data_IF_213695662759
#
_entry.id   IF_213695662759
#
_cell.length_a   1.000
_cell.length_b   1.000
_cell.length_c   1.000
_cell.angle_alpha   90.00
_cell.angle_beta   90.00
_cell.angle_gamma   90.00
#
_symmetry.space_group_name_H-M   'P 1'
#
loop_
_entity.id
_entity.type
_entity.pdbx_description
1 polymer ?
#
# COMPACT_ATOMS: atom_id res chain seq x y z
N UNK A 1 -25.26 -10.48 4.42
CA UNK A 1 -24.02 -10.25 4.88
C UNK A 1 -23.37 -8.79 4.89
N UNK A 2 -23.10 -7.65 6.15
CA UNK A 2 -22.62 -7.17 5.58
C UNK A 2 -22.80 -5.79 6.72
N UNK A 3 -23.18 -5.45 7.54
CA UNK A 3 -23.35 -4.21 8.53
C UNK A 3 -23.74 -4.57 10.21
N UNK A 4 -23.85 -5.50 10.05
CA UNK A 4 -23.87 -6.11 11.39
C UNK A 4 -22.92 -6.83 12.18
N UNK A 5 -22.77 -6.58 13.85
CA UNK A 5 -21.65 -6.39 14.45
C UNK A 5 -21.28 -7.82 14.42
N UNK A 6 -19.70 -8.33 13.80
CA UNK A 6 -19.61 -9.96 13.91
C UNK A 6 -19.29 -10.28 15.26
N UNK A 7 -20.21 -11.90 15.26
CA UNK A 7 -20.09 -12.12 16.82
C UNK A 7 -18.99 -12.68 17.34
N UNK A 8 -18.99 -12.87 18.58
CA UNK A 8 -17.22 -13.14 19.03
C UNK A 8 -16.81 -14.83 18.13
N UNK A 9 -17.80 -15.51 18.37
CA UNK A 9 -17.82 -16.94 18.05
C UNK A 9 -16.98 -16.75 16.63
N UNK A 10 -17.06 -15.50 15.57
CA UNK A 10 -16.80 -15.38 14.23
C UNK A 10 -15.10 -14.91 14.09
N UNK A 11 -14.86 -14.31 15.57
CA UNK A 11 -13.53 -13.98 15.46
C UNK A 11 -12.69 -14.76 15.54
N UNK A 12 -11.81 -14.57 14.64
CA UNK A 12 -10.56 -15.56 14.65
C UNK A 12 -9.56 -15.15 14.56
N UNK A 13 -9.16 -13.69 14.10
CA UNK A 13 -7.89 -13.60 13.72
C UNK A 13 -7.25 -12.95 15.28
N UNK A 14 -5.87 -13.36 14.84
CA UNK A 14 -4.74 -12.75 16.03
C UNK A 14 -4.09 -11.74 15.38
N UNK A 15 -3.17 -10.75 16.52
CA UNK A 15 -2.40 -9.96 16.30
C UNK A 15 -1.51 -10.09 15.40
N UNK A 16 -0.52 -11.83 14.90
CA UNK A 16 0.56 -11.74 14.30
C UNK A 16 -0.78 -11.81 12.99
N UNK A 17 -1.78 -12.35 12.60
CA UNK A 17 -2.61 -12.38 11.65
C UNK A 17 -2.66 -10.98 10.95
N UNK A 18 -2.97 -9.82 11.83
CA UNK A 18 -2.91 -8.67 11.47
C UNK A 18 -1.86 -7.55 10.62
N UNK A 19 -0.91 -8.40 11.60
CA UNK A 19 0.70 -7.79 11.40
C UNK A 19 0.60 -8.62 9.68
N UNK A 20 0.88 -9.92 9.27
CA UNK A 20 0.99 -10.58 7.84
C UNK A 20 -0.05 -10.25 7.25
N UNK A 21 -0.98 -9.64 7.42
CA UNK A 21 -1.95 -9.41 6.82
C UNK A 21 -1.75 -8.12 5.82
N UNK A 22 -1.27 -6.81 6.92
CA UNK A 22 -1.06 -5.57 6.42
C UNK A 22 0.55 -5.42 5.89
N UNK A 23 1.59 -6.47 6.73
CA UNK A 23 2.77 -6.50 5.97
C UNK A 23 2.59 -7.03 4.63
N UNK A 24 1.69 -7.89 3.71
CA UNK A 24 1.38 -8.74 2.60
C UNK A 24 0.81 -7.28 2.05
N UNK A 25 -0.46 -6.63 2.43
CA UNK A 25 -0.48 -5.46 1.78
C UNK A 25 0.62 -4.12 1.66
N UNK A 26 1.44 -4.54 2.35
CA UNK A 26 2.40 -3.45 2.22
C UNK A 26 3.79 -3.86 1.31
N UNK A 27 3.93 -5.23 0.60
CA UNK A 27 4.63 -5.22 -0.32
C UNK A 27 3.76 -5.38 -1.64
N UNK A 28 3.93 -4.44 -1.96
CA UNK A 28 3.15 -3.80 -3.37
C UNK A 28 4.37 -2.79 -4.35
N UNK A 29 4.46 -2.99 -5.63
CA UNK A 29 4.83 -2.06 -6.45
C UNK A 29 4.73 -0.44 -6.11
N UNK A 30 3.03 -0.68 -5.88
CA UNK A 30 2.31 0.73 -5.52
C UNK A 30 3.41 1.42 -4.16
N UNK A 31 3.92 0.52 -3.59
CA UNK A 31 4.40 1.19 -2.35
C UNK A 31 6.13 1.49 -3.14
N UNK A 32 6.78 0.69 -3.69
CA UNK A 32 7.77 1.04 -3.91
C UNK A 32 7.54 2.67 -5.11
N UNK A 33 6.81 2.32 -6.28
CA UNK A 33 6.70 3.67 -6.72
C UNK A 33 6.35 4.85 -5.96
N UNK A 34 5.53 4.98 -5.00
CA UNK A 34 5.16 6.12 -4.14
C UNK A 34 6.26 6.56 -3.11
N UNK A 35 7.48 5.32 -2.78
CA UNK A 35 9.27 5.85 -2.60
C UNK A 35 9.63 6.25 -3.44
N UNK A 36 9.29 6.25 -4.90
CA UNK A 36 10.21 7.10 -6.00
C UNK A 36 9.68 8.55 -5.96
N UNK A 37 8.44 8.72 -5.39
CA UNK A 37 7.80 10.25 -5.13
C UNK A 37 8.92 11.55 -4.55
N UNK A 38 9.20 10.58 -3.21
CA UNK A 38 9.99 11.88 -2.32
C UNK A 38 11.62 11.75 -2.85
N UNK A 39 12.03 11.12 -4.17
CA UNK A 39 13.43 11.57 -4.30
C UNK A 39 13.96 12.79 -4.43
N UNK A 40 12.87 14.22 -4.24
CA UNK A 40 13.39 15.64 -4.56
C UNK A 40 13.68 15.81 -3.66
N UNK A 41 13.55 14.79 -2.64
CA UNK A 41 13.96 15.56 -1.14
C UNK A 41 15.69 14.92 -0.93
N UNK A 42 16.14 14.20 -1.38
CA UNK A 42 17.55 13.19 -1.23
C UNK A 42 17.17 12.11 -0.69
N UNK A 43 17.83 11.19 -0.23
CA UNK A 43 17.96 9.84 0.90
C UNK A 43 17.87 10.28 2.07
N UNK A 44 18.64 11.21 2.82
CA UNK A 44 18.96 11.96 4.01
C UNK A 44 16.73 12.47 4.43
N UNK A 45 16.47 13.59 3.47
CA UNK A 45 15.56 14.05 4.01
C UNK A 45 14.44 13.02 3.55
N UNK A 46 14.32 12.06 2.65
CA UNK A 46 13.27 11.42 1.82
C UNK A 46 13.55 10.38 3.18
N UNK A 47 14.49 9.57 3.62
CA UNK A 47 14.49 8.58 4.95
C UNK A 47 14.00 9.12 5.68
N UNK A 48 13.41 10.22 6.68
CA UNK A 48 12.97 10.99 7.70
C UNK A 48 11.64 11.12 7.18
N UNK A 49 10.94 11.91 6.07
CA UNK A 49 9.78 11.55 5.59
C UNK A 49 9.60 10.56 5.30
N UNK A 50 9.55 9.48 4.88
CA UNK A 50 9.25 7.64 4.78
C UNK A 50 8.76 7.81 6.60
N UNK A 51 9.77 7.64 7.41
CA UNK A 51 9.73 7.17 8.99
C UNK A 51 8.23 8.13 9.72
N UNK A 52 8.56 9.55 9.79
CA UNK A 52 7.32 10.26 10.27
C UNK A 52 6.39 10.08 9.68
N UNK A 53 6.23 10.61 8.27
CA UNK A 53 4.76 9.90 7.42
C UNK A 53 4.10 8.79 7.43
N UNK A 54 5.06 7.33 7.64
CA UNK A 54 4.46 6.08 8.06
C UNK A 54 3.95 6.28 9.22
N UNK A 55 4.81 6.97 10.35
CA UNK A 55 4.31 7.09 11.63
C UNK A 55 3.19 7.76 12.33
N UNK A 56 2.82 8.94 11.82
CA UNK A 56 2.09 9.93 11.51
C UNK A 56 0.79 9.15 11.12
N UNK A 57 0.67 8.39 9.62
CA UNK A 57 -0.44 8.11 8.96
C UNK A 57 -0.96 6.95 9.29
N UNK A 58 0.01 6.27 9.70
CA UNK A 58 -0.54 4.15 10.18
C UNK A 58 -1.02 4.70 11.45
N UNK A 59 -0.78 5.65 12.71
CA UNK A 59 -1.35 5.97 13.96
C UNK A 59 -3.04 6.17 13.54
N UNK A 60 -3.85 7.24 12.73
CA UNK A 60 -5.38 6.72 12.97
C UNK A 60 -5.25 5.71 11.84
N UNK A 61 -5.15 5.23 10.99
CA UNK A 61 -5.23 4.27 10.28
C UNK A 61 -4.84 2.94 11.23
N UNK A 62 -4.44 2.59 12.36
CA UNK A 62 -4.63 1.82 13.33
C UNK A 62 -5.48 1.79 14.01
N UNK A 63 -6.04 3.11 14.48
CA UNK A 63 -7.19 3.44 15.47
C UNK A 63 -8.25 3.20 14.78
N UNK A 64 -8.52 2.80 13.54
CA UNK A 64 -9.85 2.88 12.83
C UNK A 64 -9.75 1.15 12.92
N UNK A 65 -8.58 0.51 12.92
CA UNK A 65 -8.58 -0.84 13.29
C UNK A 65 -9.39 -1.19 14.58
N UNK A 66 -8.99 -0.10 15.47
CA UNK A 66 -9.48 -0.12 16.74
C UNK A 66 -10.86 -0.33 17.38
N UNK A 67 -11.59 0.37 16.09
CA UNK A 67 -12.88 0.57 16.23
C UNK A 67 -13.47 -0.50 15.68
N UNK A 68 -13.10 -0.87 14.68
CA UNK A 68 -13.66 -2.39 13.77
C UNK A 68 -13.80 -3.57 15.14
N UNK A 69 -12.31 -3.49 15.67
CA UNK A 69 -12.06 -4.77 16.80
C UNK A 69 -12.54 -4.73 17.92
N UNK A 70 -13.17 -3.94 18.54
CA UNK A 70 -13.81 -3.71 19.58
C UNK A 70 -15.38 -3.87 19.32
N UNK A 71 -15.61 -3.26 18.56
CA UNK A 71 -17.09 -3.39 18.47
C UNK A 71 -17.67 -4.24 17.51
N UNK A 72 -16.62 -5.00 16.68
CA UNK A 72 -16.98 -5.84 15.39
C UNK A 72 -18.05 -5.70 14.28
N UNK A 73 -17.83 -3.67 13.93
CA UNK A 73 -18.30 -3.45 13.09
C UNK A 73 -17.44 -3.39 11.78
N UNK A 74 -17.78 -3.06 10.39
CA UNK A 74 -17.23 -2.63 9.38
C UNK A 74 -17.25 -1.11 9.66
N UNK A 75 -15.94 -0.32 8.72
CA UNK A 75 -15.99 0.96 8.22
C UNK A 75 -16.60 1.95 8.26
N UNK A 76 -17.47 1.73 7.07
CA UNK A 76 -18.81 2.14 7.11
C UNK A 76 -20.19 2.45 8.09
N UNK A 77 -20.04 1.36 8.92
CA UNK A 77 -20.91 1.68 9.93
C UNK A 77 -20.14 2.30 11.34
N UNK A 78 -18.79 2.37 11.45
CA UNK A 78 -18.06 3.05 12.52
C UNK A 78 -18.14 4.53 12.50
N UNK A 79 -18.57 4.81 11.17
CA UNK A 79 -18.55 6.42 10.98
C UNK A 79 -19.92 7.01 11.20
N UNK A 80 -21.09 6.00 11.19
CA UNK A 80 -22.45 6.38 11.84
C UNK A 80 -22.54 7.35 13.10
N UNK A 81 -21.86 7.31 14.13
CA UNK A 81 -21.74 8.25 15.29
C UNK A 81 -21.17 9.54 14.71
N UNK A 82 -20.84 9.84 14.12
CA UNK A 82 -20.28 11.55 13.56
C UNK A 82 -20.88 11.95 12.38
N UNK A 83 -21.23 11.01 11.53
CA UNK A 83 -21.96 11.52 10.14
C UNK A 83 -23.95 10.63 10.59
N UNK A 84 -24.01 10.72 10.98
CA UNK A 84 -25.77 9.78 11.38
C UNK A 84 -25.42 8.57 9.88
N UNK A 85 -26.96 8.07 10.09
CA UNK A 85 -26.87 7.05 8.84
C UNK A 85 -26.69 7.29 7.35
N UNK A 86 -27.54 8.67 7.35
CA UNK A 86 -27.51 8.83 5.74
C UNK A 86 -26.25 9.61 5.44
N UNK A 87 -25.29 10.26 6.41
CA UNK A 87 -23.94 10.61 6.30
C UNK A 87 -23.28 9.35 6.22
N UNK A 88 -23.04 8.32 6.75
CA UNK A 88 -22.88 6.92 6.23
C UNK A 88 -22.54 6.83 4.69
N UNK A 89 -23.75 7.31 4.16
CA UNK A 89 -23.73 6.80 2.21
C UNK A 89 -22.99 7.96 1.93
N UNK A 90 -22.74 9.16 1.90
CA UNK A 90 -21.97 9.73 1.42
C UNK A 90 -19.98 9.35 1.73
N UNK A 91 -19.54 8.85 3.00
CA UNK A 91 -18.61 8.30 3.11
C UNK A 91 -18.52 7.25 2.40
N UNK A 92 -19.37 6.30 2.47
CA UNK A 92 -19.05 4.98 1.46
C UNK A 92 -18.97 5.59 -0.06
N UNK A 93 -19.45 6.51 -0.95
CA UNK A 93 -19.69 7.16 -1.97
C UNK A 93 -18.18 7.70 -2.11
N UNK A 94 -17.69 8.52 -1.35
CA UNK A 94 -16.52 9.03 -1.67
C UNK A 94 -15.21 7.75 -1.85
N UNK A 95 -15.25 6.61 -0.47
CA UNK A 95 -14.25 5.34 -0.77
C UNK A 95 -14.94 4.82 -1.87
N UNK A 96 -16.15 4.38 -2.62
CA UNK A 96 -16.34 3.79 -3.62
C UNK A 96 -15.69 4.41 -4.85
N UNK A 97 -15.52 6.02 -5.29
CA UNK A 97 -14.55 6.65 -5.78
C UNK A 97 -12.92 6.69 -5.41
N UNK A 98 -12.82 6.45 -4.03
CA UNK A 98 -11.00 6.32 -4.10
C UNK A 98 -10.74 5.22 -4.39
N UNK A 99 -11.63 3.64 -4.51
CA UNK A 99 -11.20 2.85 -4.82
C UNK A 99 -11.19 2.20 -6.26
N UNK A 100 -11.80 3.00 -7.30
CA UNK A 100 -12.16 3.41 -8.25
C UNK A 100 -10.27 4.06 -8.92
N UNK A 101 -10.44 5.05 -8.31
CA UNK A 101 -9.13 5.46 -8.22
C UNK A 101 -7.48 4.91 -7.73
N UNK A 102 -7.72 4.05 -7.01
CA UNK A 102 -6.27 3.18 -6.44
C UNK A 102 -6.23 2.16 -7.99
N UNK A 103 -7.66 1.29 -8.16
CA UNK A 103 -7.69 0.21 -9.61
C UNK A 103 -6.95 1.13 -10.45
N UNK A 104 -7.32 2.42 -10.85
CA UNK A 104 -6.73 2.77 -12.02
C UNK A 104 -5.14 3.24 -11.84
N UNK A 105 -4.75 3.67 -11.02
CA UNK A 105 -3.39 3.38 -10.49
C UNK A 105 -2.81 2.11 -10.48
N UNK A 106 -3.20 1.30 -9.85
CA UNK A 106 -2.57 0.00 -10.03
C UNK A 106 -2.57 -0.62 -11.43
N UNK A 107 -3.65 -0.54 -12.12
CA UNK A 107 -3.78 -0.53 -14.05
C UNK A 107 -2.47 0.37 -14.99
N UNK A 108 -2.23 1.14 -14.02
CA UNK A 108 -1.03 1.98 -15.03
C UNK A 108 0.61 1.40 -14.54
N UNK A 109 0.30 1.26 -12.91
CA UNK A 109 1.56 0.91 -13.14
C UNK A 109 1.85 -0.82 -13.46
N UNK A 110 0.85 -1.68 -13.55
CA UNK A 110 1.06 -2.96 -14.38
C UNK A 110 1.26 -2.33 -15.53
N UNK A 111 0.49 -1.73 -16.79
CA UNK A 111 0.35 -1.75 -17.83
C UNK A 111 2.30 -0.74 -18.19
N UNK A 112 2.95 -0.29 -17.09
CA UNK A 112 4.46 -0.08 -17.36
C UNK A 112 5.29 -0.80 -17.09
N UNK A 113 4.93 -1.87 -16.59
CA UNK A 113 5.56 -2.64 -15.93
C UNK A 113 5.49 -3.96 -17.62
N UNK A 114 4.29 -3.78 -17.96
CA UNK A 114 4.26 -4.87 -19.09
C UNK A 114 4.75 -4.05 -20.44
N UNK A 115 4.36 -3.13 -20.52
CA UNK A 115 5.58 -1.92 -22.09
C UNK A 115 6.89 -1.81 -21.45
N UNK A 116 7.60 -2.03 -20.67
CA UNK A 116 8.95 -2.05 -20.37
C UNK A 116 9.09 -3.50 -20.65
N UNK A 117 8.65 -4.40 -20.47
CA UNK A 117 8.74 -5.68 -20.73
C UNK A 117 8.95 -5.68 -22.58
N UNK A 118 7.78 -5.05 -22.92
CA UNK A 118 7.60 -5.03 -24.10
C UNK A 118 8.65 -4.57 -25.47
N UNK A 119 9.31 -3.47 -24.95
CA UNK A 119 10.58 -2.60 -25.14
C UNK A 119 11.58 -3.57 -25.46
N UNK A 120 12.03 -4.63 -25.10
CA UNK A 120 12.98 -5.50 -25.28
C UNK A 120 12.69 -6.52 -26.48
N UNK A 121 11.62 -6.59 -27.20
CA UNK A 121 10.57 -7.18 -28.23
C UNK A 121 10.61 -6.28 -29.54
N UNK A 122 11.12 -4.77 -28.67
CA UNK A 122 10.92 -3.93 -29.93
C UNK A 122 8.97 -3.19 -30.35
N UNK A 123 8.62 -3.74 -29.56
CA UNK A 123 6.97 -2.91 -29.21
C UNK A 123 7.05 -2.34 -28.34
N UNK A 124 6.28 -1.15 -27.96
CA UNK A 124 5.59 -0.47 -26.78
C UNK A 124 4.45 0.62 -27.44
N UNK A 125 3.32 0.13 -26.30
CA UNK A 125 2.13 0.81 -26.68
C UNK A 125 1.46 0.51 -24.72
N UNK A 126 1.84 1.61 -24.36
CA UNK A 126 1.18 1.46 -22.72
C UNK A 126 -0.51 2.19 -23.07
N UNK A 127 -0.67 2.69 -23.56
CA UNK A 127 -2.44 2.19 -23.50
C UNK A 127 -3.11 0.65 -23.94
N UNK A 128 -2.06 0.38 -25.01
CA UNK A 128 -2.82 -0.79 -25.08
C UNK A 128 -2.79 -1.86 -23.30
N UNK A 129 -1.41 -1.83 -22.81
CA UNK A 129 -1.74 -2.61 -21.81
C UNK A 129 -2.54 -2.34 -20.82
N UNK A 130 -2.44 -1.31 -20.32
CA UNK A 130 -3.16 -0.41 -20.06
C UNK A 130 -4.52 -1.13 -19.67
N UNK A 131 -5.28 -1.03 -20.91
CA UNK A 131 -7.06 -1.45 -21.26
C UNK A 131 -6.69 -2.91 -20.77
N UNK A 132 -5.96 -3.76 -21.54
CA UNK A 132 -5.59 -4.90 -21.60
C UNK A 132 -5.44 -5.61 -20.16
N UNK A 133 -4.73 -4.86 -19.57
CA UNK A 133 -4.64 -5.50 -17.81
C UNK A 133 -6.17 -5.14 -17.21
N UNK A 134 -6.75 -4.15 -17.69
CA UNK A 134 -8.18 -3.59 -17.19
C UNK A 134 -8.97 -4.48 -17.16
N UNK A 135 -9.53 -5.07 -18.52
CA UNK A 135 -10.01 -6.17 -19.34
C UNK A 135 -9.58 -7.56 -18.36
N UNK A 136 -8.56 -7.84 -18.22
CA UNK A 136 -8.18 -8.95 -17.84
C UNK A 136 -8.41 -9.32 -16.38
N UNK A 137 -7.95 -7.90 -15.38
CA UNK A 137 -8.70 -7.91 -13.90
C UNK A 137 -9.90 -8.47 -13.91
N UNK A 138 -10.37 -7.14 -14.55
CA UNK A 138 -12.23 -6.88 -14.51
C UNK A 138 -12.85 -8.78 -15.08
N UNK A 139 -12.40 -9.56 -15.74
CA UNK A 139 -13.03 -10.91 -16.83
C UNK A 139 -12.68 -11.63 -14.45
N UNK A 140 -10.68 -11.71 -14.75
CA UNK A 140 -10.83 -12.39 -13.43
C UNK A 140 -11.86 -11.86 -12.03
N UNK A 141 -12.18 -10.60 -12.01
CA UNK A 141 -12.78 -10.32 -10.68
C UNK A 141 -14.36 -11.18 -10.61
N UNK A 142 -14.93 -11.45 -12.21
CA UNK A 142 -16.12 -11.64 -12.01
C UNK A 142 -16.36 -13.50 -12.25
N UNK A 143 -15.00 -14.14 -12.82
CA UNK A 143 -15.14 -15.27 -12.67
C UNK A 143 -14.74 -16.54 -11.22
N UNK A 144 -14.28 -15.33 -10.05
CA UNK A 144 -14.43 -16.03 -8.64
C UNK A 144 -14.14 -17.66 -8.54
N UNK A 145 -12.78 -17.53 -8.08
CA UNK A 145 -12.14 -18.52 -7.82
C UNK A 145 -10.95 -19.34 -6.80
N UNK A 146 -11.76 -20.93 -6.79
CA UNK A 146 -11.36 -21.94 -5.51
C UNK A 146 -9.43 -21.32 -5.66
N UNK A 147 -9.23 -21.17 -6.02
CA UNK A 147 -7.05 -21.13 -6.41
C UNK A 147 -6.78 -19.63 -6.01
N UNK A 148 -7.68 -18.75 -5.85
CA UNK A 148 -6.95 -16.99 -5.83
C UNK A 148 -5.95 -17.08 -4.32
N UNK A 149 -5.90 -17.95 -3.23
CA UNK A 149 -5.68 -18.04 -2.16
C UNK A 149 -3.94 -18.36 -2.28
N UNK A 150 -3.49 -19.26 -3.12
CA UNK A 150 -2.50 -20.04 -3.95
C UNK A 150 -1.72 -19.13 -4.48
N UNK A 151 -2.29 -18.33 -5.61
CA UNK A 151 -1.68 -17.61 -6.65
C UNK A 151 -1.34 -15.90 -6.30
N UNK A 152 -2.11 -15.96 -5.11
CA UNK A 152 -1.92 -14.88 -4.04
C UNK A 152 -0.79 -14.74 -3.38
N UNK A 153 -0.44 -16.24 -2.82
CA UNK A 153 0.68 -16.37 -1.71
C UNK A 153 1.89 -16.29 -2.39
N UNK A 154 1.80 -16.54 -3.82
CA UNK A 154 3.06 -17.14 -4.74
C UNK A 154 3.52 -15.79 -4.93
N UNK A 155 2.39 -14.80 -5.53
CA UNK A 155 2.69 -13.34 -5.37
C UNK A 155 3.25 -12.85 -4.45
N UNK A 156 3.12 -12.52 -3.59
CA UNK A 156 3.41 -11.60 -2.63
C UNK A 156 5.21 -12.19 -2.13
N UNK A 157 5.41 -14.20 -2.30
CA UNK A 157 6.54 -14.30 -1.57
C UNK A 157 7.13 -13.97 -3.22
N UNK A 158 7.12 -14.00 -4.39
CA UNK A 158 8.19 -13.83 -5.57
C UNK A 158 7.93 -11.98 -5.22
N UNK A 159 7.40 -11.61 -4.74
CA UNK A 159 7.72 -10.45 -4.85
C UNK A 159 8.77 -9.84 -3.53
N UNK A 160 8.34 -10.26 -2.82
CA UNK A 160 9.24 -10.38 -1.37
C UNK A 160 10.53 -10.45 -1.88
N UNK A 161 10.81 -11.59 -2.52
CA UNK A 161 12.00 -12.05 -2.92
C UNK A 161 12.56 -11.31 -4.08
N UNK A 162 11.99 -10.49 -4.80
CA UNK A 162 12.70 -9.45 -5.62
C UNK A 162 12.66 -8.17 -5.33
N UNK A 163 11.91 -7.96 -3.88
CA UNK A 163 12.41 -6.18 -3.14
C UNK A 163 13.83 -6.92 -1.91
N UNK A 164 14.00 -7.78 -1.89
CA UNK A 164 15.31 -8.85 -0.88
C UNK A 164 16.70 -8.17 -2.33
N UNK A 165 16.29 -8.71 -3.26
CA UNK A 165 17.40 -9.01 -4.29
C UNK A 165 17.23 -7.76 -4.72
N UNK A 166 16.42 -6.26 -4.46
CA UNK A 166 16.54 -5.00 -5.45
C UNK A 166 17.38 -4.46 -4.30
N UNK A 167 16.99 -5.04 -2.95
CA UNK A 167 17.71 -4.13 -1.40
C UNK A 167 18.90 -4.49 -1.54
N UNK A 168 19.47 -5.31 -2.06
CA UNK A 168 21.05 -6.27 -2.03
C UNK A 168 21.68 -5.71 -3.17
N UNK A 169 21.26 -5.66 -3.83
CA UNK A 169 21.40 -4.96 -5.39
C UNK A 169 21.66 -3.63 -5.50
N UNK A 170 20.65 -2.86 -4.79
CA UNK A 170 21.11 -1.31 -4.20
C UNK A 170 22.16 -1.04 -3.36
N UNK A 171 22.19 -2.03 -2.25
CA UNK A 171 23.07 -1.75 -1.50
C UNK A 171 24.47 -1.99 -2.00
N UNK A 172 24.76 -3.51 -2.70
CA UNK A 172 26.15 -3.08 -3.22
C UNK A 172 26.70 -2.28 -4.51
N UNK A 173 26.15 -1.80 -4.96
CA UNK A 173 26.53 -1.74 -6.59
C UNK A 173 26.38 0.08 -6.22
N UNK A 174 25.15 0.43 -5.31
CA UNK A 174 25.45 2.50 -5.18
C UNK A 174 26.02 2.49 -3.66
N UNK A 175 25.51 1.90 -2.60
CA UNK A 175 25.47 2.21 -1.22
C UNK A 175 25.02 3.11 -0.67
N UNK A 176 25.17 3.32 0.74
CA UNK A 176 24.59 4.16 1.17
C UNK A 176 25.87 6.06 1.06
N UNK A 177 27.14 5.91 0.34
CA UNK A 177 27.53 7.25 0.18
C UNK A 177 27.64 7.57 -0.70
N UNK A 178 27.17 6.59 -1.90
CA UNK A 178 27.01 7.62 -3.40
C UNK A 178 25.55 8.22 -3.08
N UNK A 179 24.84 6.97 -3.08
CA UNK A 179 23.39 7.70 -2.68
C UNK A 179 22.91 9.08 -1.64
N UNK A 180 23.92 9.28 -0.64
CA UNK A 180 23.65 10.57 -0.11
C UNK A 180 24.37 11.46 -0.86
N UNK A 181 25.36 11.47 -1.62
CA UNK A 181 25.84 12.65 -2.84
C UNK A 181 24.77 12.92 -3.25
N UNK A 182 23.89 12.18 -4.05
CA UNK A 182 22.73 12.55 -4.72
C UNK A 182 22.29 14.02 -4.65
N UNK A 183 22.60 15.42 -5.10
CA UNK A 183 22.07 16.52 -4.46
C UNK A 183 20.09 16.21 -4.44
N UNK A 184 19.76 17.11 -3.51
CA UNK A 184 18.46 17.34 -3.29
C UNK A 184 18.20 18.32 -4.32
N UNK A 185 16.36 18.38 -4.65
CA UNK A 185 16.19 19.61 -5.52
C UNK A 185 15.73 20.25 -4.34
N UNK A 186 16.43 21.84 -4.44
CA UNK A 186 16.39 22.78 -3.20
C UNK A 186 15.09 23.30 -2.76
N UNK A 187 14.22 23.19 -3.94
CA UNK A 187 12.67 23.74 -4.10
C UNK A 187 11.51 22.97 -3.70
N UNK A 188 11.54 21.54 -3.20
CA UNK A 188 10.93 20.50 -2.91
C UNK A 188 10.40 20.24 -1.40
N UNK A 189 9.24 21.00 -0.69
CA UNK A 189 9.46 21.02 0.47
C UNK A 189 8.80 19.78 1.53
N UNK A 190 9.85 19.78 2.46
CA UNK A 190 10.01 18.35 3.59
C UNK A 190 8.59 18.10 3.69
N UNK A 191 7.54 18.71 3.85
CA UNK A 191 6.06 18.99 4.19
C UNK A 191 5.21 18.25 3.26
N UNK A 192 5.56 18.22 2.09
CA UNK A 192 4.57 17.89 0.83
C UNK A 192 5.00 16.27 0.79
N UNK A 193 6.50 16.29 0.85
CA UNK A 193 7.24 14.98 0.49
C UNK A 193 6.34 13.94 1.83
N UNK A 194 6.80 14.45 3.18
CA UNK A 194 5.94 13.79 4.29
C UNK A 194 4.20 13.76 3.95
N UNK A 195 3.38 14.48 3.55
CA UNK A 195 2.15 14.53 3.15
C UNK A 195 1.80 12.96 2.20
N UNK A 196 3.04 13.04 0.80
CA UNK A 196 3.00 12.18 0.30
C UNK A 196 2.97 10.66 0.78
N UNK A 197 3.71 10.26 1.85
CA UNK A 197 3.88 9.30 2.92
C UNK A 197 2.53 9.43 3.63
N UNK A 198 2.63 9.76 4.34
CA UNK A 198 1.10 10.27 5.05
C UNK A 198 -0.08 9.32 4.21
N UNK A 199 -0.56 9.94 3.20
CA UNK A 199 -1.71 9.34 2.37
C UNK A 199 -1.72 8.03 1.68
N UNK A 200 -1.01 6.96 2.00
CA UNK A 200 -0.74 5.58 1.64
C UNK A 200 -1.17 4.76 2.75
N UNK A 201 -1.19 4.75 4.24
CA UNK A 201 -1.47 4.56 5.49
C UNK A 201 -3.39 4.87 5.46
N UNK A 202 -3.19 6.07 5.21
CA UNK A 202 -4.25 6.87 5.43
C UNK A 202 -5.62 6.38 4.31
N UNK A 203 -4.99 6.04 3.04
CA UNK A 203 -6.23 5.35 1.98
C UNK A 203 -7.00 4.09 2.23
N UNK A 204 -6.02 3.58 3.48
CA UNK A 204 -6.95 2.25 4.34
C UNK A 204 -7.72 2.43 5.18
N UNK A 205 -7.85 3.39 5.73
CA UNK A 205 -8.72 3.97 7.00
C UNK A 205 -9.81 3.69 6.67
N UNK A 206 -10.61 4.04 5.40
CA UNK A 206 -11.44 3.89 5.33
C UNK A 206 -12.39 1.76 5.14
N UNK A 207 -11.26 0.90 4.94
CA UNK A 207 -11.57 -0.46 4.96
C UNK A 207 -10.71 -1.28 6.24
N UNK A 208 -10.12 -0.60 6.92
CA UNK A 208 -9.44 -1.59 8.00
C UNK A 208 -10.52 -2.14 9.10
N UNK A 209 -11.33 -1.39 9.38
CA UNK A 209 -12.39 -2.11 10.46
C UNK A 209 -13.11 -3.72 9.50
N UNK A 210 -13.13 -3.75 7.96
CA UNK A 210 -13.60 -4.62 7.73
C UNK A 210 -12.96 -5.76 7.88
N UNK A 211 -11.56 -5.74 7.83
CA UNK A 211 -10.88 -6.62 8.55
C UNK A 211 -11.06 -6.96 9.99
N UNK A 212 -10.22 -5.77 10.78
CA UNK A 212 -10.31 -5.91 12.54
C UNK A 212 -11.22 -6.31 12.99
N UNK A 213 -12.57 -6.02 12.46
CA UNK A 213 -14.12 -6.86 12.63
C UNK A 213 -13.53 -8.57 13.27
N UNK A 214 -13.28 -9.11 12.60
CA UNK A 214 -12.90 -10.23 12.91
C UNK A 214 -11.20 -10.82 14.09
N UNK A 215 -11.23 -9.81 14.79
CA UNK A 215 -10.35 -9.90 15.97
C UNK A 215 -10.82 -10.56 16.65
N UNK A 216 -9.95 -11.15 17.82
CA UNK A 216 -9.98 -11.67 19.10
C UNK A 216 -9.47 -10.85 19.86
N UNK A 217 -8.86 -9.92 19.45
CA UNK A 217 -8.40 -8.85 20.77
C UNK A 217 -8.06 -7.72 19.95
N UNK A 218 -7.98 -6.65 20.46
CA UNK A 218 -8.66 -5.30 20.02
C UNK A 218 -6.74 -4.74 20.42
N UNK A 219 -6.14 -5.08 21.22
CA UNK A 219 -4.95 -4.66 21.65
C UNK A 219 -4.07 -5.05 20.52
N UNK A 220 -3.99 -5.88 20.54
CA UNK A 220 -3.03 -7.19 19.22
C UNK A 220 -3.46 -7.03 17.87
N UNK A 221 -4.95 -6.46 18.02
CA UNK A 221 -5.10 -6.02 16.52
C UNK A 221 -4.33 -4.74 16.13
N UNK A 222 -4.61 -3.80 16.77
CA UNK A 222 -4.06 -2.67 16.54
C UNK A 222 -2.31 -2.53 16.40
N UNK A 223 -1.93 -2.97 17.43
CA UNK A 223 -0.29 -3.12 16.89
C UNK A 223 0.19 -4.60 16.06
N UNK A 224 -0.38 -5.60 15.58
CA UNK A 224 -0.64 -6.16 14.34
C UNK A 224 -0.41 -5.32 13.62
N UNK A 225 -1.65 -4.45 13.23
CA UNK A 225 -1.49 -3.82 12.05
C UNK A 225 -0.52 -2.22 11.97
N UNK A 226 -0.36 -1.68 13.18
CA UNK A 226 0.41 -0.86 13.33
C UNK A 226 2.40 -1.18 12.67
N UNK A 227 2.34 -1.97 13.43
CA UNK A 227 3.88 -2.93 13.33
C UNK A 227 3.94 -3.46 11.75
N UNK A 228 3.10 -4.21 11.46
CA UNK A 228 2.65 -4.78 10.42
C UNK A 228 3.06 -4.13 8.97
N UNK A 229 2.08 -2.79 8.96
CA UNK A 229 2.05 -1.81 8.01
C UNK A 229 3.90 -0.92 8.23
N UNK A 230 3.49 -0.35 9.25
CA UNK A 230 4.87 0.52 9.57
C UNK A 230 6.15 0.23 9.19
N UNK A 231 6.72 -1.12 9.86
CA UNK A 231 7.75 -1.96 9.28
C UNK A 231 7.73 -2.21 7.95
N UNK A 232 7.52 -2.68 6.91
CA UNK A 232 6.95 -3.48 5.84
C UNK A 232 6.98 -2.11 4.46
N UNK A 233 6.05 -1.49 5.25
CA UNK A 233 5.67 -0.12 3.91
C UNK A 233 6.76 0.97 4.31
N UNK A 234 7.70 1.66 5.68
CA UNK A 234 8.78 2.18 4.99
C UNK A 234 9.75 1.49 4.59
N UNK A 235 9.92 0.31 4.70
CA UNK A 235 11.30 -0.48 3.91
C UNK A 235 10.68 -0.01 2.84
N UNK A 236 9.54 -0.81 2.17
CA UNK A 236 8.83 -0.84 0.42
C UNK A 236 9.26 0.78 -0.08
N UNK A 237 8.96 2.02 0.64
CA UNK A 237 9.19 2.96 0.38
C UNK A 237 10.92 3.38 0.13
N UNK A 238 11.76 2.96 1.19
CA UNK A 238 13.17 3.03 0.86
C UNK A 238 13.71 2.39 -0.28
N UNK A 239 13.05 1.41 -0.64
CA UNK A 239 13.37 0.57 -1.71
C UNK A 239 13.23 1.64 -3.06
N UNK A 240 12.20 1.88 -3.01
CA UNK A 240 11.74 2.92 -4.09
C UNK A 240 12.24 4.23 -4.06
N UNK A 241 12.65 4.80 -3.29
CA UNK A 241 13.41 6.11 -3.14
C UNK A 241 15.07 5.91 -3.20
N UNK A 242 15.73 4.72 -3.05
CA UNK A 242 17.28 4.19 -3.21
C UNK A 242 17.15 4.36 -4.38
N UNK A 243 16.51 2.69 -5.42
CA UNK A 243 16.27 2.21 -6.56
C UNK A 243 16.03 3.59 -7.99
N UNK A 244 15.32 4.64 -7.52
CA UNK A 244 15.12 5.61 -8.24
C UNK A 244 15.95 6.82 -7.74
N UNK A 245 16.51 6.88 -7.14
CA UNK A 245 17.67 8.22 -7.25
C UNK A 245 19.33 7.17 -7.60
N UNK A 246 19.30 5.66 -7.38
CA UNK A 246 20.25 5.26 -8.66
C UNK A 246 19.68 5.25 -10.22
N UNK A 247 18.63 5.10 -10.45
CA UNK A 247 18.01 4.83 -11.67
C UNK A 247 18.04 6.41 -12.58
N UNK A 248 17.76 7.26 -11.49
CA UNK A 248 17.43 8.64 -12.30
C UNK A 248 15.76 8.06 -12.53
N UNK A 249 15.17 7.06 -12.47
CA UNK A 249 14.07 6.93 -13.11
C UNK A 249 12.35 6.45 -11.99
N UNK A 250 11.99 7.29 -11.77
CA UNK A 250 10.66 6.62 -10.60
C UNK A 250 9.87 5.07 -10.85
N UNK A 251 10.11 5.20 -12.09
CA UNK A 251 9.94 3.56 -12.48
C UNK A 251 11.26 2.58 -12.42
N UNK A 252 11.02 1.45 -11.42
CA UNK A 252 11.95 0.28 -11.36
C UNK A 252 12.08 -0.28 -12.81
N UNK A 253 11.15 -0.12 -13.59
CA UNK A 253 11.49 -0.57 -14.98
C UNK A 253 12.19 0.22 -16.27
N UNK A 254 12.41 1.56 -16.08
CA UNK A 254 13.30 2.70 -16.42
C UNK A 254 12.47 3.67 -16.96
#
# INVERSE_FOLDING_TARGET
MGIEPTPREERNLRGWDFFLLWAGAAISLAEIWAGGLVVPLGLGLGLWAILLGHLIGNTPFALGGLIGSRWGIPTMVGVRPSFGIRGSYFAAALNVIQLIGWTAVMLIICGQAADAISKFYGFSNLNLWIILSGVITTLWAVVGHRFWKWLQRISVFVLLILCLAMTYIVFQEYGWGMLSQIPRKKDFPFMVGMDLVIAMPISWLPLVSDYSRFATDSKRSFWGTWMGYFIVSSWMYLIGLMATLATQSPDPSG
#
